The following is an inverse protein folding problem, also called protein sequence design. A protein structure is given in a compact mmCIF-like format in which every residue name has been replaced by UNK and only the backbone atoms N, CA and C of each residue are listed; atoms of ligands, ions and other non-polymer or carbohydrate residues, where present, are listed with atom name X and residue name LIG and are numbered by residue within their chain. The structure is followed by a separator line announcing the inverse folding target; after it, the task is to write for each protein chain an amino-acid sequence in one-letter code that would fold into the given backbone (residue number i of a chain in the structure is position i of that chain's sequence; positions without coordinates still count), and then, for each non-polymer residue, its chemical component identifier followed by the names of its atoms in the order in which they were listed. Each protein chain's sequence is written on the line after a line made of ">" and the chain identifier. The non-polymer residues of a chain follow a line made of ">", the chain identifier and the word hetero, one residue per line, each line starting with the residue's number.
data_IF_264974094165
#
_entry.id   IF_264974094165
#
_cell.length_a   1.000
_cell.length_b   1.000
_cell.length_c   1.000
_cell.angle_alpha   90.00
_cell.angle_beta   90.00
_cell.angle_gamma   90.00
#
_symmetry.space_group_name_H-M   'P 1'
#
loop_
_entity.id
_entity.type
_entity.pdbx_description
1 polymer ?
#
# COMPACT_ATOMS: atom_id res chain seq x y z
N UNK A 1 21.17 11.24 18.40
CA UNK A 1 19.96 11.33 17.86
C UNK A 1 20.19 10.86 17.15
N UNK A 2 19.24 9.85 17.17
CA UNK A 2 18.93 9.40 16.39
C UNK A 2 18.44 9.40 15.53
N UNK A 3 18.01 9.18 15.11
CA UNK A 3 17.40 9.71 13.83
C UNK A 3 16.15 8.67 13.88
N UNK A 4 15.23 8.97 14.22
CA UNK A 4 13.96 8.09 13.62
C UNK A 4 14.00 8.61 12.11
N UNK A 5 14.14 7.87 11.31
CA UNK A 5 13.46 8.49 10.16
C UNK A 5 12.77 8.50 9.57
N UNK A 6 12.44 9.67 9.32
CA UNK A 6 10.92 10.18 9.13
C UNK A 6 11.04 10.52 7.71
N UNK A 7 11.18 9.97 6.81
CA UNK A 7 11.38 10.19 5.23
C UNK A 7 12.17 9.04 4.56
N UNK A 8 11.63 8.93 3.21
CA UNK A 8 12.24 7.92 2.35
C UNK A 8 13.08 8.72 1.60
N UNK A 9 13.94 8.29 1.13
CA UNK A 9 15.10 9.35 0.06
C UNK A 9 14.86 8.08 -0.91
N UNK A 10 15.09 8.68 -2.09
CA UNK A 10 15.31 8.31 -3.54
C UNK A 10 15.63 9.36 -4.32
N UNK A 11 17.00 9.19 -5.01
CA UNK A 11 17.44 9.86 -6.01
C UNK A 11 17.65 11.41 -5.43
N UNK A 12 18.11 11.43 -4.52
CA UNK A 12 18.53 12.74 -3.63
C UNK A 12 17.24 13.28 -3.18
N UNK A 13 16.01 12.74 -3.39
CA UNK A 13 15.00 13.70 -3.18
C UNK A 13 14.30 13.10 -1.73
N UNK A 14 13.91 13.72 -0.52
CA UNK A 14 13.35 13.42 0.48
C UNK A 14 11.55 13.41 0.66
N UNK A 15 11.03 12.58 1.02
CA UNK A 15 9.73 12.09 1.27
C UNK A 15 9.30 11.68 1.87
N UNK A 16 8.33 12.77 2.76
CA UNK A 16 8.12 12.32 4.28
C UNK A 16 7.11 11.71 4.47
N UNK A 17 7.36 10.72 5.47
CA UNK A 17 5.83 9.71 5.60
C UNK A 17 6.21 10.33 7.27
N UNK A 18 4.60 9.52 7.63
CA UNK A 18 3.90 9.27 9.15
C UNK A 18 5.25 8.27 10.05
N UNK A 19 4.90 8.02 11.53
CA UNK A 19 5.62 7.03 12.43
C UNK A 19 5.45 5.68 12.25
N UNK A 20 4.40 5.46 11.11
CA UNK A 20 3.90 4.18 10.67
C UNK A 20 4.50 3.62 8.90
N UNK A 21 5.52 5.14 8.53
CA UNK A 21 5.49 4.91 6.95
C UNK A 21 4.91 5.27 5.95
N UNK A 22 3.55 5.66 6.21
CA UNK A 22 2.58 6.34 4.94
C UNK A 22 3.11 7.77 4.95
N UNK A 23 3.27 7.75 3.21
CA UNK A 23 3.65 9.32 2.85
C UNK A 23 2.63 10.63 3.36
N UNK A 24 3.33 11.75 3.72
CA UNK A 24 2.63 12.71 4.43
C UNK A 24 1.69 13.52 3.23
N UNK A 25 2.26 13.69 2.13
CA UNK A 25 2.10 14.26 0.63
C UNK A 25 2.05 12.82 -0.08
N UNK A 26 0.28 12.64 -0.43
CA UNK A 26 -0.01 11.40 -1.37
C UNK A 26 0.79 12.03 -2.92
N UNK A 27 0.71 13.12 -3.39
CA UNK A 27 1.08 13.63 -4.82
C UNK A 27 2.96 12.91 -4.71
N UNK A 28 3.46 12.50 -3.78
CA UNK A 28 4.77 12.68 -3.69
C UNK A 28 5.09 10.85 -4.68
N UNK A 29 4.26 10.46 -4.43
CA UNK A 29 4.03 8.53 -4.44
C UNK A 29 4.09 8.69 -6.21
N UNK A 30 5.60 7.79 -7.29
CA UNK A 30 5.66 7.32 -7.83
C UNK A 30 5.71 5.54 -7.66
N UNK A 31 6.02 4.70 -9.11
CA UNK A 31 6.00 3.81 -9.16
C UNK A 31 8.00 3.26 -8.67
N UNK A 32 8.68 4.15 -8.39
CA UNK A 32 9.62 3.81 -7.54
C UNK A 32 10.06 3.94 -6.28
N UNK A 33 9.17 4.85 -6.08
CA UNK A 33 9.15 5.28 -4.34
C UNK A 33 7.70 3.94 -3.96
N UNK A 34 7.01 3.21 -4.32
CA UNK A 34 6.57 2.28 -4.32
C UNK A 34 7.22 0.92 -4.06
N UNK A 35 8.48 0.75 -4.77
CA UNK A 35 9.43 -0.15 -4.87
C UNK A 35 10.13 0.17 -3.72
N UNK A 36 10.98 1.01 -3.36
CA UNK A 36 11.69 1.57 -2.12
C UNK A 36 10.80 0.89 -1.04
N UNK A 37 9.82 1.63 -0.92
CA UNK A 37 8.70 1.31 0.15
C UNK A 37 8.39 -0.47 0.83
N UNK A 38 8.20 -0.82 -0.76
CA UNK A 38 7.78 -2.19 -0.81
C UNK A 38 9.38 -3.09 -0.07
N UNK A 39 10.53 -2.13 -0.67
CA UNK A 39 11.85 -2.94 -0.38
C UNK A 39 12.16 -3.28 1.64
N UNK A 40 11.32 -1.66 1.71
CA UNK A 40 11.74 -1.81 3.58
C UNK A 40 10.78 -2.35 4.33
N UNK A 41 9.78 -2.73 3.56
CA UNK A 41 8.50 -3.52 3.80
C UNK A 41 8.55 -5.07 3.81
N UNK A 42 9.97 -5.40 3.07
CA UNK A 42 10.50 -6.99 2.62
C UNK A 42 9.74 -7.48 2.19
N UNK A 43 8.62 -7.04 0.72
CA UNK A 43 8.24 -7.73 -0.12
C UNK A 43 8.92 -7.38 -1.56
N UNK A 44 9.51 -8.11 -1.98
CA UNK A 44 9.44 -8.16 -3.45
C UNK A 44 8.25 -8.32 -4.32
N UNK A 45 8.05 -7.14 -5.14
CA UNK A 45 6.87 -6.51 -6.22
C UNK A 45 6.97 -7.74 -7.33
N UNK A 46 5.85 -8.55 -7.36
CA UNK A 46 5.35 -8.64 -8.62
C UNK A 46 3.70 -8.30 -9.34
N UNK A 47 3.76 -9.08 -9.83
CA UNK A 47 2.61 -8.19 -11.00
C UNK A 47 1.36 -8.23 -10.17
N UNK A 48 1.18 -9.26 -9.63
CA UNK A 48 0.41 -9.51 -8.71
C UNK A 48 0.15 -8.51 -7.60
N UNK A 49 1.22 -7.99 -7.35
CA UNK A 49 1.53 -7.23 -5.75
C UNK A 49 0.64 -5.59 -6.83
N UNK A 50 1.67 -5.63 -7.78
CA UNK A 50 1.19 -3.95 -8.55
C UNK A 50 -0.15 -4.29 -9.14
N UNK A 51 -0.97 -5.28 -9.41
CA UNK A 51 -2.30 -5.58 -10.02
C UNK A 51 -3.09 -4.77 -8.46
N UNK A 52 -2.74 -5.10 -6.90
CA UNK A 52 -3.60 -4.82 -6.01
C UNK A 52 -3.25 -3.02 -5.75
N UNK A 53 -1.92 -3.13 -6.02
CA UNK A 53 -1.36 -1.68 -5.88
C UNK A 53 -2.23 -0.46 -6.62
N UNK A 54 -2.24 -1.11 -7.68
CA UNK A 54 -2.81 0.24 -9.25
C UNK A 54 -4.50 0.27 -8.87
N UNK A 55 -5.07 -1.12 -8.13
CA UNK A 55 -6.34 -1.54 -7.99
C UNK A 55 -6.74 0.03 -6.68
N UNK A 56 -6.12 -0.36 -5.72
CA UNK A 56 -6.25 0.87 -4.55
C UNK A 56 -5.90 2.32 -4.90
N UNK A 57 -5.27 2.44 -5.79
CA UNK A 57 -4.87 3.88 -6.16
C UNK A 57 -6.12 4.28 -7.17
N UNK A 58 -6.64 3.23 -7.60
CA UNK A 58 -8.14 3.97 -8.38
C UNK A 58 -8.91 3.81 -7.54
N UNK A 59 -9.29 2.89 -6.30
CA UNK A 59 -10.05 3.10 -5.38
C UNK A 59 -10.37 4.24 -4.62
N UNK A 60 -8.79 4.52 -4.17
CA UNK A 60 -9.03 6.02 -3.35
C UNK A 60 -9.19 7.28 -4.43
N UNK A 61 -8.79 6.97 -5.31
CA UNK A 61 -8.94 8.04 -6.80
C UNK A 61 -10.72 8.29 -6.64
N UNK A 62 -11.63 7.09 -6.74
CA UNK A 62 -13.15 7.24 -6.56
C UNK A 62 -13.76 7.76 -5.53
N UNK A 63 -13.12 7.04 -3.85
CA UNK A 63 -13.87 6.76 -3.58
C UNK A 63 -13.29 7.96 -1.91
N UNK A 64 -11.47 8.38 -2.16
CA UNK A 64 -11.19 9.41 -1.50
C UNK A 64 -10.97 8.52 0.14
N UNK A 65 -10.86 7.39 0.12
CA UNK A 65 -10.70 6.23 1.21
C UNK A 65 -10.17 5.05 1.12
N UNK A 66 -9.33 4.74 1.88
CA UNK A 66 -8.47 3.25 1.77
C UNK A 66 -8.80 2.45 2.55
N UNK A 67 -9.30 1.34 1.98
CA UNK A 67 -10.21 0.57 2.34
C UNK A 67 -9.86 -0.88 3.38
N UNK A 68 -10.25 -0.75 4.40
CA UNK A 68 -9.90 -1.76 5.36
C UNK A 68 -10.24 -3.11 4.35
N UNK A 69 -9.40 -4.00 5.37
CA UNK A 69 -9.41 -5.50 4.88
C UNK A 69 -10.67 -6.04 4.23
N UNK A 70 -11.83 -5.92 4.57
CA UNK A 70 -12.94 -6.51 4.44
C UNK A 70 -13.84 -5.66 2.86
N UNK A 71 -12.92 -4.48 2.54
CA UNK A 71 -13.71 -3.93 1.65
C UNK A 71 -12.84 -4.33 0.27
N UNK A 72 -11.52 -4.09 0.86
CA UNK A 72 -10.64 -4.37 -0.36
C UNK A 72 -10.93 -6.23 -0.87
N UNK A 73 -11.18 -7.01 -0.17
CA UNK A 73 -11.17 -8.52 -0.06
C UNK A 73 -12.55 -8.12 -1.15
N UNK A 74 -13.84 -8.24 -0.86
CA UNK A 74 -14.88 -7.42 -1.63
C UNK A 74 -14.82 -7.05 -2.75
N UNK A 75 -14.10 -5.96 -2.45
CA UNK A 75 -13.97 -5.15 -4.18
C UNK A 75 -12.78 -6.25 -5.12
N UNK A 76 -11.84 -6.59 -4.97
CA UNK A 76 -11.02 -7.35 -5.42
C UNK A 76 -12.01 -8.55 -5.98
N UNK A 77 -12.82 -8.63 -5.07
CA UNK A 77 -13.54 -10.05 -5.93
C UNK A 77 -15.14 -9.88 -6.65
N UNK A 78 -15.23 -8.71 -6.71
CA UNK A 78 -15.86 -7.87 -7.83
C UNK A 78 -15.46 -8.00 -9.01
N UNK A 79 -14.07 -7.53 -9.05
CA UNK A 79 -13.02 -6.81 -9.65
C UNK A 79 -12.56 -8.05 -10.92
N UNK A 80 -11.94 -8.96 -9.87
CA UNK A 80 -10.79 -9.90 -10.45
C UNK A 80 -11.43 -11.06 -10.27
N UNK A 81 -12.25 -11.59 -9.38
CA UNK A 81 -13.16 -13.11 -9.35
C UNK A 81 -12.64 -13.19 -7.74
N UNK A 82 -13.50 -14.46 -7.33
CA UNK A 82 -13.22 -14.96 -6.15
C UNK A 82 -11.15 -15.42 -5.81
N UNK A 83 -10.63 -15.74 -6.70
CA UNK A 83 -9.04 -16.16 -6.75
C UNK A 83 -8.57 -15.09 -5.58
N UNK A 84 -8.80 -14.02 -6.45
CA UNK A 84 -8.00 -12.51 -5.99
C UNK A 84 -8.67 -11.93 -4.76
N UNK A 85 -10.18 -11.77 -4.72
CA UNK A 85 -10.70 -11.75 -3.84
C UNK A 85 -10.65 -12.54 -2.44
N UNK A 86 -9.83 -12.77 -2.35
CA UNK A 86 -9.49 -14.01 -0.54
C UNK A 86 -9.18 -13.35 -0.22
N UNK A 87 -8.89 -13.03 1.57
CA UNK A 87 -8.11 -12.81 2.31
C UNK A 87 -6.97 -13.50 2.42
N UNK A 88 -6.50 -14.87 2.25
CA UNK A 88 -5.81 -15.82 1.82
C UNK A 88 -4.70 -15.45 1.19
N UNK A 89 -5.41 -15.40 -0.06
CA UNK A 89 -4.67 -14.67 -1.32
C UNK A 89 -3.59 -12.99 -0.85
N UNK A 90 -4.75 -12.54 -0.45
CA UNK A 90 -4.01 -11.21 -0.16
C UNK A 90 -2.98 -11.22 1.20
N UNK A 91 -2.75 -11.95 2.07
CA UNK A 91 -1.92 -11.96 3.02
C UNK A 91 -0.56 -12.74 2.69
N UNK A 92 -0.96 -13.78 1.54
CA UNK A 92 0.37 -14.08 1.04
C UNK A 92 1.24 -13.21 0.17
N UNK A 93 0.70 -12.25 -0.09
CA UNK A 93 1.10 -10.96 -0.63
C UNK A 93 1.37 -9.84 0.08
N UNK A 94 0.57 -9.98 1.12
CA UNK A 94 1.55 -8.76 2.24
C UNK A 94 1.35 -9.10 3.06
N UNK A 95 2.52 -9.82 3.86
CA UNK A 95 1.75 -10.98 5.24
C UNK A 95 1.57 -9.98 6.22
N UNK A 96 2.29 -8.82 6.35
CA UNK A 96 1.79 -7.85 7.47
C UNK A 96 0.78 -7.35 7.70
N UNK A 97 -0.29 -7.82 6.83
CA UNK A 97 -1.85 -7.00 6.91
C UNK A 97 -1.78 -6.34 5.36
N UNK A 98 -2.49 -6.97 4.70
CA UNK A 98 -2.47 -6.84 3.38
C UNK A 98 -3.29 -5.23 3.11
N UNK A 99 -4.16 -4.99 4.05
CA UNK A 99 -4.89 -3.62 3.42
C UNK A 99 -3.43 -2.41 4.33
N UNK A 100 -3.09 -2.25 5.13
CA UNK A 100 -2.24 -1.63 5.73
C UNK A 100 -0.86 -1.90 4.70
N UNK A 101 -0.59 -2.86 4.42
CA UNK A 101 1.06 -2.56 3.43
C UNK A 101 0.83 -2.73 2.02
N UNK A 102 -0.63 -2.55 1.44
CA UNK A 102 -0.71 -2.31 0.48
C UNK A 102 -1.00 -0.71 0.13
N UNK A 103 -1.47 -0.43 1.00
CA UNK A 103 -1.87 0.92 0.95
C UNK A 103 -1.09 1.99 1.51
N UNK A 104 0.28 1.38 2.23
CA UNK A 104 1.31 2.00 2.64
C UNK A 104 2.15 2.21 1.00
N UNK A 105 2.43 0.70 0.60
CA UNK A 105 3.28 0.63 -0.61
C UNK A 105 2.70 1.96 -2.20
N UNK A 106 1.34 2.02 -1.56
CA UNK A 106 0.32 2.32 -2.79
C UNK A 106 0.87 3.98 -2.49
N UNK A 107 1.14 4.27 -1.09
CA UNK A 107 1.33 5.93 -1.20
C UNK A 107 0.13 6.27 -1.15
N UNK A 108 -1.05 5.59 -0.36
CA UNK A 108 -2.65 5.81 0.37
C UNK A 108 -2.62 6.01 1.88
N UNK A 109 -3.36 6.71 2.43
CA UNK A 109 -3.33 7.11 4.15
C UNK A 109 -3.83 5.77 4.25
N UNK A 110 -3.30 5.36 5.50
CA UNK A 110 -3.55 4.44 6.66
C UNK A 110 -5.30 4.30 6.65
N UNK A 111 -5.71 2.56 5.96
CA UNK A 111 -7.03 2.63 6.30
C UNK A 111 -7.48 2.48 7.74
N UNK A 112 -8.73 2.68 7.37
CA UNK A 112 -9.74 2.79 8.41
C UNK A 112 -9.97 1.35 9.09
N UNK A 113 -9.83 0.65 10.23
CA UNK A 113 -9.89 -0.39 11.17
C UNK A 113 -8.61 -0.81 11.08
N UNK A 114 -8.92 -1.80 11.50
CA UNK A 114 -7.52 -2.69 12.88
C UNK A 114 -6.35 -3.43 11.86
N UNK A 115 -6.48 -3.55 10.49
CA UNK A 115 -6.39 -4.56 9.50
C UNK A 115 -6.24 -4.09 8.21
#
# INVERSE_FOLDING_TARGET
>A
MDAVTTAYVLDSHTYEHDEEGYLKNLSDWSKELAELIAKDEKIEMTPEHWEVVNFLREYYEEYQVAPAIRVLVKAMKKQFGPEKGDQKYLYELFPYGPAKQACKIAGLPKPTGCV
#
